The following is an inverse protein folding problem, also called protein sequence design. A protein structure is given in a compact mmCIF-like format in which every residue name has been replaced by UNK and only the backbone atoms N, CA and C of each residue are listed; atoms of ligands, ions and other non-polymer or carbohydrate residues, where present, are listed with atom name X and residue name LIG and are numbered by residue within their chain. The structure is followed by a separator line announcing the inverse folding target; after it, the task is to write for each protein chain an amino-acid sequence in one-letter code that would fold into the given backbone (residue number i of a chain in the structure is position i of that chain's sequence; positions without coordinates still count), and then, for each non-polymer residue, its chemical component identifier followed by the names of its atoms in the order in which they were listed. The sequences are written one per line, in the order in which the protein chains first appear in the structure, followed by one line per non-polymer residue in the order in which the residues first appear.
data_IF_097877208475
#
_entry.id   IF_097877208475
#
_cell.length_a   1.000
_cell.length_b   1.000
_cell.length_c   1.000
_cell.angle_alpha   90.00
_cell.angle_beta   90.00
_cell.angle_gamma   90.00
#
_symmetry.space_group_name_H-M   'P 1'
#
loop_
_entity.id
_entity.type
_entity.pdbx_description
1 polymer ?
#
# COMPACT_ATOMS: atom_id res chain seq x y z
N UNK A 1 -43.66 40.20 16.66
CA UNK A 1 -45.37 39.80 15.17
C UNK A 1 -44.44 38.59 14.83
N UNK A 2 -45.12 37.26 15.18
CA UNK A 2 -44.39 35.70 14.09
C UNK A 2 -45.77 35.74 13.46
N UNK A 3 -44.59 35.30 12.23
CA UNK A 3 -45.33 35.32 10.87
C UNK A 3 -45.15 33.73 10.71
N UNK A 4 -46.19 33.75 9.92
CA UNK A 4 -46.71 31.89 9.72
C UNK A 4 -47.58 32.50 8.26
N UNK A 5 -46.56 31.31 7.10
CA UNK A 5 -46.93 31.04 5.89
C UNK A 5 -48.64 30.77 6.00
N UNK A 6 -49.04 31.04 4.94
CA UNK A 6 -50.22 30.89 4.36
C UNK A 6 -50.51 29.69 3.81
N UNK A 7 -51.13 28.13 3.93
CA UNK A 7 -51.25 27.45 3.78
C UNK A 7 -52.29 27.26 2.37
N UNK A 8 -52.45 26.15 1.28
CA UNK A 8 -53.37 26.09 0.75
C UNK A 8 -53.94 24.66 0.91
N UNK A 9 -54.81 24.30 2.12
CA UNK A 9 -55.07 23.11 2.02
C UNK A 9 -56.20 21.91 0.86
N UNK A 10 -55.57 20.99 0.36
CA UNK A 10 -56.19 20.61 -0.72
C UNK A 10 -56.61 19.29 0.17
N UNK A 11 -58.08 19.28 -0.53
CA UNK A 11 -58.94 17.89 0.00
C UNK A 11 -58.98 16.56 -1.22
N UNK A 12 -57.97 16.15 -1.42
CA UNK A 12 -58.08 15.02 -2.56
C UNK A 12 -57.39 13.47 -1.48
N UNK A 13 -58.24 12.32 -1.34
CA UNK A 13 -58.14 11.14 -1.16
C UNK A 13 -56.37 10.51 -1.70
N UNK A 14 -56.89 10.75 -3.13
CA UNK A 14 -55.74 10.57 -4.11
C UNK A 14 -54.59 10.47 -3.47
N UNK A 15 -54.60 12.30 -3.70
CA UNK A 15 -53.11 12.78 -3.40
C UNK A 15 -52.85 12.70 -2.13
N UNK A 16 -53.86 12.44 -0.72
CA UNK A 16 -53.26 12.87 0.48
C UNK A 16 -52.43 11.39 1.05
N UNK A 17 -52.71 10.06 0.13
CA UNK A 17 -52.94 8.44 0.54
C UNK A 17 -51.00 8.50 -0.53
N UNK A 18 -51.18 9.09 -1.15
CA UNK A 18 -49.93 9.29 -2.33
C UNK A 18 -48.67 9.64 -1.69
N UNK A 19 -48.88 11.12 -0.70
CA UNK A 19 -48.16 11.90 0.08
C UNK A 19 -48.34 10.98 0.65
N UNK A 20 -48.60 10.56 1.81
CA UNK A 20 -48.35 9.60 3.41
C UNK A 20 -47.62 8.01 2.52
N UNK A 21 -47.72 7.91 1.63
CA UNK A 21 -47.25 6.53 1.34
C UNK A 21 -45.08 7.39 0.75
N UNK A 22 -45.93 8.11 0.24
CA UNK A 22 -43.86 8.70 -0.13
C UNK A 22 -43.71 8.88 1.09
N UNK A 23 -44.33 9.80 2.09
CA UNK A 23 -43.56 10.16 3.27
C UNK A 23 -43.52 8.89 4.59
N UNK A 24 -43.84 7.54 4.42
CA UNK A 24 -43.61 6.24 4.52
C UNK A 24 -42.50 5.63 4.32
N UNK A 25 -41.56 5.50 3.12
CA UNK A 25 -40.78 5.17 1.92
C UNK A 25 -39.64 5.79 2.36
N UNK A 26 -40.12 7.29 2.96
CA UNK A 26 -38.62 8.10 3.08
C UNK A 26 -38.20 8.00 4.46
N UNK A 27 -39.42 7.88 5.65
CA UNK A 27 -38.93 7.39 6.68
C UNK A 27 -38.64 6.05 6.81
N UNK A 28 -39.22 4.97 6.35
CA UNK A 28 -38.63 3.63 6.20
C UNK A 28 -36.53 3.61 5.56
N UNK A 29 -36.30 4.55 4.94
CA UNK A 29 -34.96 4.94 3.76
C UNK A 29 -34.23 5.08 5.36
N UNK A 30 -34.89 5.99 6.15
CA UNK A 30 -33.62 7.17 6.48
C UNK A 30 -33.77 6.22 8.20
N UNK A 31 -34.72 5.36 8.59
CA UNK A 31 -34.40 4.65 9.41
C UNK A 31 -33.43 3.55 9.28
N UNK A 32 -34.06 2.74 8.25
CA UNK A 32 -33.13 1.26 7.87
C UNK A 32 -32.00 1.89 7.15
N UNK A 33 -31.77 2.70 5.98
CA UNK A 33 -31.18 2.69 5.27
C UNK A 33 -30.12 3.25 5.80
N UNK A 34 -30.04 4.39 6.10
CA UNK A 34 -28.67 5.74 6.54
C UNK A 34 -28.84 5.43 8.32
N UNK A 35 -29.77 5.53 9.10
CA UNK A 35 -29.67 5.03 10.52
C UNK A 35 -28.40 3.37 10.84
N UNK A 36 -29.83 2.42 10.32
CA UNK A 36 -29.41 1.42 10.74
C UNK A 36 -28.11 0.60 9.67
N UNK A 37 -28.30 0.80 8.48
CA UNK A 37 -27.53 0.05 7.36
C UNK A 37 -26.16 1.04 7.46
N UNK A 38 -26.08 1.92 6.78
CA UNK A 38 -24.57 3.28 6.98
C UNK A 38 -24.47 3.46 8.16
N UNK A 39 -25.08 3.00 9.42
CA UNK A 39 -24.84 3.47 10.80
C UNK A 39 -24.43 4.85 11.33
N UNK A 40 -25.77 5.55 10.55
CA UNK A 40 -25.60 7.28 10.59
C UNK A 40 -25.36 7.62 12.39
N UNK A 41 -25.54 6.96 13.13
CA UNK A 41 -25.68 7.04 14.63
C UNK A 41 -23.98 6.91 15.09
N UNK A 42 -23.55 6.57 14.53
CA UNK A 42 -22.05 6.42 15.23
C UNK A 42 -20.63 7.33 14.28
N UNK A 43 -20.40 8.06 15.34
CA UNK A 43 -18.90 8.46 14.74
C UNK A 43 -17.72 7.43 14.86
N UNK A 44 -16.92 7.77 13.16
CA UNK A 44 -16.12 6.90 12.58
C UNK A 44 -14.51 7.13 12.59
N UNK A 45 -13.71 6.85 13.19
CA UNK A 45 -12.30 7.37 13.29
C UNK A 45 -11.45 6.10 13.20
N UNK A 46 -10.68 6.75 11.89
CA UNK A 46 -9.05 5.65 11.33
C UNK A 46 -8.39 5.46 12.36
N UNK A 47 -7.66 4.43 11.85
CA UNK A 47 -7.00 3.71 13.24
C UNK A 47 -5.50 4.37 12.55
N UNK A 48 -5.09 4.25 14.18
CA UNK A 48 -3.32 5.17 14.38
C UNK A 48 -2.51 4.66 14.74
N UNK A 49 -1.51 3.61 14.55
CA UNK A 49 -0.66 2.94 14.35
C UNK A 49 0.63 2.65 13.81
N UNK A 50 1.32 1.56 14.82
CA UNK A 50 2.66 1.09 13.61
C UNK A 50 2.83 -0.64 14.06
N UNK A 51 3.17 -0.80 13.32
CA UNK A 51 3.53 -2.54 13.17
C UNK A 51 5.43 -2.81 13.59
N UNK A 52 5.88 -3.33 14.29
CA UNK A 52 7.08 -4.28 14.55
C UNK A 52 6.98 -5.51 13.72
N UNK A 53 7.71 -5.76 12.97
CA UNK A 53 8.18 -7.01 12.44
C UNK A 53 9.19 -7.90 12.77
N UNK A 54 8.82 -9.27 12.90
CA UNK A 54 10.65 -9.99 13.24
C UNK A 54 10.78 -11.25 12.15
N UNK A 55 11.37 -11.05 11.73
CA UNK A 55 11.55 -12.01 10.73
C UNK A 55 12.89 -13.59 11.29
N UNK A 56 11.85 -14.41 11.08
CA UNK A 56 12.83 -15.53 10.95
C UNK A 56 12.86 -17.70 10.27
N UNK A 57 13.77 -17.50 9.90
CA UNK A 57 13.98 -18.10 9.06
C UNK A 57 15.51 -18.70 8.48
N UNK A 58 15.71 -19.92 8.09
CA UNK A 58 17.20 -20.13 7.43
C UNK A 58 17.30 -20.14 5.71
N UNK A 59 18.26 -20.20 5.32
CA UNK A 59 18.18 -20.84 3.67
C UNK A 59 19.70 -20.70 3.53
N UNK A 60 19.68 -21.93 2.59
CA UNK A 60 20.74 -22.23 1.63
C UNK A 60 20.91 -21.07 0.57
N UNK A 61 21.85 -21.09 0.42
CA UNK A 61 22.32 -20.17 -0.88
C UNK A 61 22.88 -20.97 -1.80
N UNK A 62 23.06 -20.45 -3.49
CA UNK A 62 24.26 -21.08 -4.71
C UNK A 62 24.71 -19.98 -4.93
N UNK A 63 26.14 -20.06 -5.11
CA UNK A 63 27.31 -18.76 -5.35
C UNK A 63 27.63 -19.31 -6.76
N UNK A 64 27.78 -17.97 -7.12
CA UNK A 64 28.19 -18.06 -8.68
C UNK A 64 28.76 -17.11 -8.83
N UNK A 65 30.64 -17.67 -8.50
CA UNK A 65 31.72 -16.50 -8.77
C UNK A 65 32.33 -16.30 -10.22
N UNK A 66 32.34 -15.16 -10.67
CA UNK A 66 32.77 -14.79 -11.95
C UNK A 66 34.45 -14.91 -12.58
N UNK A 67 34.74 -15.51 -11.27
CA UNK A 67 36.22 -15.78 -11.61
C UNK A 67 36.78 -17.17 -11.40
N UNK A 68 35.74 -17.49 -10.81
CA UNK A 68 36.23 -19.36 -10.48
C UNK A 68 35.13 -20.10 -11.38
N UNK A 69 34.98 -20.78 -11.97
CA UNK A 69 34.54 -21.95 -12.69
C UNK A 69 34.29 -23.53 -12.28
N UNK A 70 33.97 -22.83 -10.93
CA UNK A 70 34.30 -24.38 -9.83
C UNK A 70 33.22 -24.18 -8.76
N UNK A 71 31.98 -24.87 -9.17
CA UNK A 71 30.65 -25.15 -8.70
C UNK A 71 31.19 -25.64 -7.45
N UNK A 72 32.06 -25.14 -6.25
CA UNK A 72 32.09 -25.44 -4.92
C UNK A 72 30.87 -24.81 -4.41
N UNK A 73 29.93 -26.36 -4.66
CA UNK A 73 28.80 -25.78 -3.51
C UNK A 73 29.02 -26.18 -1.98
N UNK A 74 30.05 -25.71 -1.01
CA UNK A 74 30.14 -25.32 -0.49
C UNK A 74 28.74 -24.84 0.53
N UNK A 75 27.99 -25.63 1.00
CA UNK A 75 26.41 -24.90 1.30
C UNK A 75 26.30 -23.91 2.27
N UNK A 76 26.67 -22.47 1.49
CA UNK A 76 26.49 -21.27 2.35
C UNK A 76 25.08 -20.97 3.17
N UNK A 77 24.97 -20.37 4.43
CA UNK A 77 23.55 -20.62 4.85
C UNK A 77 23.42 -18.75 4.89
N UNK A 78 21.90 -18.36 4.74
CA UNK A 78 22.30 -17.04 5.39
C UNK A 78 20.56 -17.11 6.21
N UNK A 79 20.96 -16.30 7.40
CA UNK A 79 19.92 -16.36 8.15
C UNK A 79 19.34 -14.68 8.58
N UNK A 80 18.39 -14.39 9.23
CA UNK A 80 17.68 -13.15 9.29
C UNK A 80 18.58 -12.44 9.68
N UNK A 81 19.88 -12.05 10.04
CA UNK A 81 20.72 -11.24 9.53
C UNK A 81 21.48 -10.77 8.75
N UNK A 82 21.57 -11.98 7.90
CA UNK A 82 22.06 -11.85 6.27
C UNK A 82 21.17 -11.07 5.02
N UNK A 83 20.04 -11.77 5.50
CA UNK A 83 18.73 -11.15 4.08
C UNK A 83 17.78 -10.21 4.76
N UNK A 84 18.06 -9.65 5.80
CA UNK A 84 16.44 -8.84 6.28
C UNK A 84 17.49 -7.22 6.41
N UNK A 85 17.79 -6.47 5.70
CA UNK A 85 18.38 -4.84 5.51
C UNK A 85 17.31 -4.01 5.49
N UNK A 86 17.27 -3.08 6.57
CA UNK A 86 17.45 -3.24 7.89
C UNK A 86 16.72 -3.69 8.47
N UNK A 87 17.48 -4.52 9.40
CA UNK A 87 17.02 -5.30 11.04
C UNK A 87 15.73 -4.75 11.28
N UNK A 88 15.37 -3.36 11.77
CA UNK A 88 14.69 -2.63 12.17
C UNK A 88 14.05 -1.24 11.19
N UNK A 89 12.31 -1.61 10.87
CA UNK A 89 11.68 -0.74 10.30
C UNK A 89 10.76 -1.13 10.46
N UNK A 90 9.89 0.20 10.83
CA UNK A 90 8.78 0.35 11.31
C UNK A 90 7.77 0.43 9.78
N UNK A 91 6.27 0.15 10.15
CA UNK A 91 5.74 -0.93 8.77
C UNK A 91 6.20 -1.20 7.37
N UNK A 92 7.50 -1.58 7.35
CA UNK A 92 8.08 -1.95 6.29
C UNK A 92 9.28 -3.21 6.74
N UNK A 93 9.68 -4.27 5.61
CA UNK A 93 11.01 -5.13 6.37
C UNK A 93 11.28 -5.29 4.54
N UNK A 94 12.24 -5.65 4.18
CA UNK A 94 13.07 -5.93 3.34
C UNK A 94 13.28 -7.30 3.41
N UNK A 95 13.80 -8.36 2.37
CA UNK A 95 14.21 -9.96 2.18
C UNK A 95 14.79 -9.94 0.77
N UNK A 96 15.88 -10.14 1.23
CA UNK A 96 17.15 -10.11 -0.16
C UNK A 96 16.80 -11.74 -0.22
N UNK A 97 16.53 -11.50 -1.63
CA UNK A 97 16.80 -13.17 -3.11
C UNK A 97 17.90 -12.87 -3.50
N UNK A 98 18.53 -12.20 -3.96
CA UNK A 98 19.75 -12.03 -4.46
C UNK A 98 20.84 -11.16 -3.96
N UNK A 99 21.76 -11.59 -3.60
CA UNK A 99 23.24 -10.08 -3.42
C UNK A 99 23.98 -10.47 -4.62
N UNK A 100 24.84 -9.53 -4.97
CA UNK A 100 26.04 -9.48 -5.95
C UNK A 100 26.98 -8.31 -4.37
N UNK A 101 28.30 -9.47 -4.77
CA UNK A 101 29.39 -8.29 -3.58
C UNK A 101 30.25 -7.83 -4.36
N UNK A 102 30.42 -7.01 -4.68
CA UNK A 102 32.26 -6.23 -5.39
C UNK A 102 33.32 -6.23 -4.20
N UNK A 103 34.26 -7.06 -4.06
CA UNK A 103 35.45 -7.06 -2.82
C UNK A 103 36.36 -5.83 -3.41
N UNK A 104 37.71 -5.36 -2.43
CA UNK A 104 38.56 -4.74 -2.55
C UNK A 104 38.41 -3.97 -3.20
N UNK A 105 37.24 -3.36 -3.55
CA UNK A 105 37.44 -1.91 -4.58
C UNK A 105 38.15 -1.12 -3.82
N UNK A 106 39.08 0.32 -4.35
CA UNK A 106 39.73 0.92 -3.87
C UNK A 106 39.89 1.91 -5.13
N UNK A 107 40.12 3.69 -4.35
CA UNK A 107 40.36 4.53 -5.43
C UNK A 107 41.13 4.18 -6.38
N UNK A 108 41.15 4.69 -7.73
CA UNK A 108 42.00 4.51 -8.74
C UNK A 108 41.44 4.03 -10.52
N UNK A 109 42.21 4.64 -11.02
CA UNK A 109 42.32 4.31 -12.69
C UNK A 109 41.84 2.40 -12.57
N UNK A 110 40.48 2.37 -13.86
CA UNK A 110 40.53 0.81 -14.33
C UNK A 110 39.92 0.83 -15.61
N UNK A 111 39.12 0.13 -16.45
CA UNK A 111 37.82 0.15 -17.75
C UNK A 111 36.74 0.33 -16.75
N UNK A 112 36.04 0.60 -17.45
CA UNK A 112 34.57 0.70 -17.17
C UNK A 112 33.85 -0.57 -17.77
N UNK A 113 32.55 -0.90 -16.79
CA UNK A 113 32.06 -2.40 -16.77
C UNK A 113 31.39 -2.16 -18.27
N UNK A 114 31.32 -3.28 -19.06
CA UNK A 114 30.61 -3.64 -20.11
C UNK A 114 28.89 -3.46 -20.16
N UNK A 115 28.09 -3.11 -18.75
CA UNK A 115 26.86 -3.12 -18.77
C UNK A 115 26.68 -1.23 -19.16
N UNK A 116 27.55 -0.65 -18.45
CA UNK A 116 27.35 1.17 -18.69
C UNK A 116 27.59 1.15 -20.10
N UNK A 117 27.56 0.43 -21.03
CA UNK A 117 27.68 0.43 -22.55
C UNK A 117 28.57 1.81 -23.15
N UNK A 118 29.90 2.12 -22.40
CA UNK A 118 30.53 2.92 -22.77
C UNK A 118 31.64 2.37 -23.72
N UNK A 119 31.31 2.40 -25.06
CA UNK A 119 32.29 1.56 -25.83
C UNK A 119 32.53 2.83 -26.78
N UNK A 120 34.14 2.42 -26.92
CA UNK A 120 35.03 3.01 -27.56
C UNK A 120 35.76 2.36 -28.62
N UNK A 121 36.39 2.79 -29.58
CA UNK A 121 37.30 2.28 -30.46
C UNK A 121 38.11 3.59 -31.59
N UNK A 122 38.90 2.91 -32.59
CA UNK A 122 39.67 3.53 -33.44
C UNK A 122 39.24 5.30 -33.63
N UNK A 123 37.60 4.98 -34.13
CA UNK A 123 36.79 5.80 -35.01
C UNK A 123 36.05 6.36 -33.83
N UNK A 124 35.49 6.55 -32.99
CA UNK A 124 34.83 7.13 -32.01
C UNK A 124 34.83 6.71 -30.63
N UNK A 125 35.42 7.67 -30.10
CA UNK A 125 35.40 8.03 -28.60
C UNK A 125 34.83 8.58 -27.72
N UNK A 126 33.54 8.56 -26.75
CA UNK A 126 32.71 8.81 -25.78
C UNK A 126 33.62 9.38 -24.59
N UNK A 127 34.70 9.12 -24.38
CA UNK A 127 35.55 9.26 -23.27
C UNK A 127 35.78 10.68 -23.09
N UNK A 128 35.27 11.60 -22.72
CA UNK A 128 36.07 13.38 -22.38
C UNK A 128 36.46 13.09 -21.08
N UNK A 129 37.85 13.48 -21.01
CA UNK A 129 38.90 13.35 -20.08
C UNK A 129 38.06 14.73 -19.11
N UNK A 130 37.75 14.63 -17.81
CA UNK A 130 37.06 14.95 -16.54
C UNK A 130 35.38 15.07 -16.92
N UNK A 131 35.22 14.76 -17.66
CA UNK A 131 33.69 14.04 -17.59
C UNK A 131 32.82 13.66 -16.22
N UNK A 132 32.15 13.72 -15.74
CA UNK A 132 31.65 12.96 -14.81
C UNK A 132 30.65 11.45 -16.28
N UNK A 133 30.29 10.62 -15.82
CA UNK A 133 30.00 9.56 -16.67
C UNK A 133 27.86 9.73 -16.27
N UNK A 134 27.26 9.66 -17.08
CA UNK A 134 26.01 9.71 -17.16
C UNK A 134 25.74 8.27 -16.65
N UNK A 135 24.55 8.25 -15.46
CA UNK A 135 23.92 6.74 -14.99
C UNK A 135 25.28 6.37 -14.51
N UNK A 136 26.15 6.51 -14.09
CA UNK A 136 27.34 5.43 -13.91
C UNK A 136 27.67 6.30 -13.06
N UNK A 137 29.60 5.19 -12.44
CA UNK A 137 29.95 5.94 -11.54
C UNK A 137 31.64 6.54 -11.81
N UNK A 138 32.39 7.83 -11.63
CA UNK A 138 33.22 7.99 -11.44
C UNK A 138 33.52 9.35 -12.96
N UNK A 139 34.88 9.71 -13.58
CA UNK A 139 34.72 10.73 -13.83
C UNK A 139 36.04 9.77 -15.39
N UNK A 140 35.54 10.17 -16.83
CA UNK A 140 36.57 9.57 -17.76
C UNK A 140 37.73 10.24 -17.56
N UNK A 141 38.82 9.27 -17.97
CA UNK A 141 40.34 9.98 -17.93
C UNK A 141 40.54 10.35 -19.39
N UNK A 142 40.02 10.10 -20.39
CA UNK A 142 40.23 10.38 -22.00
C UNK A 142 40.42 9.17 -22.92
N UNK A 143 41.04 8.04 -21.98
CA UNK A 143 41.52 6.74 -22.85
C UNK A 143 40.53 5.86 -23.08
N UNK A 144 40.94 5.15 -24.39
CA UNK A 144 40.25 3.64 -24.04
C UNK A 144 40.93 2.72 -24.09
N UNK A 145 40.51 1.74 -23.74
CA UNK A 145 41.14 0.64 -23.29
C UNK A 145 40.76 -0.89 -23.16
N UNK A 146 41.48 -2.19 -23.68
CA UNK A 146 40.61 -3.29 -23.27
C UNK A 146 39.41 -3.61 -22.23
N UNK A 147 38.35 -3.80 -22.26
CA UNK A 147 37.63 -4.23 -20.97
C UNK A 147 38.08 -5.46 -19.91
N UNK A 148 38.11 -5.68 -19.29
CA UNK A 148 38.38 -6.09 -17.98
C UNK A 148 37.50 -7.79 -17.96
N UNK A 149 36.40 -7.70 -18.83
CA UNK A 149 35.56 -8.54 -19.26
C UNK A 149 35.79 -9.05 -20.26
N UNK A 150 35.65 -8.56 -21.46
CA UNK A 150 35.97 -9.10 -22.49
C UNK A 150 37.00 -8.55 -22.85
N UNK A 151 38.32 -8.90 -23.55
CA UNK A 151 39.62 -8.60 -24.38
C UNK A 151 39.69 -7.83 -25.64
N UNK A 152 38.12 -8.44 -26.25
CA UNK A 152 37.73 -8.07 -27.72
C UNK A 152 36.76 -6.82 -27.69
N UNK A 153 36.70 -6.61 -26.92
CA UNK A 153 35.86 -4.76 -26.28
C UNK A 153 36.23 -4.02 -25.66
N UNK A 154 36.76 -2.55 -26.71
CA UNK A 154 37.60 -1.45 -25.83
C UNK A 154 35.93 -0.95 -25.17
N UNK A 155 37.10 -0.17 -24.34
CA UNK A 155 35.49 0.83 -23.32
C UNK A 155 36.21 1.86 -22.34
N UNK A 156 35.68 2.59 -22.05
CA UNK A 156 36.43 3.84 -21.59
C UNK A 156 36.86 3.57 -20.02
N UNK A 157 38.57 4.12 -19.90
CA UNK A 157 39.22 4.28 -19.01
C UNK A 157 38.53 5.46 -18.18
N UNK A 158 38.28 5.15 -16.67
CA UNK A 158 37.40 5.81 -15.58
C UNK A 158 38.22 5.70 -14.57
N UNK A 159 38.02 7.02 -14.04
CA UNK A 159 38.71 7.16 -12.40
C UNK A 159 37.42 6.99 -11.40
N UNK A 160 37.42 5.94 -10.84
CA UNK A 160 36.45 5.63 -9.62
C UNK A 160 36.92 4.73 -8.83
N UNK A 161 36.01 3.87 -7.85
CA UNK A 161 36.20 2.79 -6.62
C UNK A 161 36.50 1.55 -8.02
N UNK A 162 38.15 0.85 -8.06
CA UNK A 162 38.22 -0.15 -9.25
C UNK A 162 38.54 -1.13 -8.04
N UNK A 163 38.46 -2.38 -8.37
CA UNK A 163 37.48 -2.58 -9.69
C UNK A 163 35.73 -2.67 -10.31
N UNK A 164 35.29 -1.90 -10.86
CA UNK A 164 33.99 -1.88 -10.96
C UNK A 164 33.02 -2.63 -10.69
N UNK A 165 31.79 -2.42 -10.80
CA UNK A 165 30.82 -4.08 -10.06
C UNK A 165 30.41 -4.87 -11.42
N UNK A 166 30.62 -6.14 -11.08
CA UNK A 166 30.52 -7.34 -12.11
C UNK A 166 31.89 -7.82 -12.67
N UNK A 167 33.09 -6.97 -12.36
CA UNK A 167 34.35 -7.35 -13.01
C UNK A 167 35.03 -8.43 -12.12
N UNK A 168 34.53 -8.70 -10.62
CA UNK A 168 35.28 -9.15 -10.02
C UNK A 168 34.18 -9.66 -9.07
N UNK A 169 32.79 -9.88 -9.19
CA UNK A 169 31.70 -10.00 -8.22
C UNK A 169 31.07 -11.46 -8.02
N UNK A 170 30.54 -11.78 -6.60
CA UNK A 170 30.18 -13.22 -6.16
C UNK A 170 28.49 -12.58 -6.11
N UNK A 171 28.04 -13.68 -6.92
CA UNK A 171 26.55 -13.41 -7.06
C UNK A 171 26.22 -14.51 -6.01
N UNK A 172 24.75 -13.85 -5.41
CA UNK A 172 24.45 -15.36 -4.09
C UNK A 172 22.87 -15.26 -4.32
N UNK A 173 22.36 -16.06 -4.25
CA UNK A 173 21.02 -16.47 -4.26
C UNK A 173 20.11 -17.44 -3.68
N UNK A 174 19.48 -17.02 -2.84
CA UNK A 174 18.41 -17.93 -1.62
C UNK A 174 17.85 -18.58 -2.33
N UNK A 175 17.88 -19.69 -2.17
CA UNK A 175 16.97 -21.25 -2.50
C UNK A 175 15.69 -20.92 -2.39
N UNK A 176 14.95 -20.81 -3.27
CA UNK A 176 13.34 -20.86 -3.33
C UNK A 176 12.16 -20.88 -2.07
N UNK A 177 12.57 -22.61 -2.38
CA UNK A 177 11.29 -23.13 -1.51
C UNK A 177 12.51 -22.70 0.14
N UNK A 178 13.53 -22.74 0.30
CA UNK A 178 14.18 -21.88 1.83
C UNK A 178 13.29 -20.77 2.25
N UNK A 179 13.20 -19.70 1.31
CA UNK A 179 12.43 -18.43 0.98
C UNK A 179 11.24 -18.73 1.37
N UNK A 180 10.05 -19.50 0.69
CA UNK A 180 8.96 -19.35 0.53
C UNK A 180 8.44 -20.49 2.53
N UNK A 181 9.54 -20.61 3.30
CA UNK A 181 9.17 -20.86 4.45
C UNK A 181 10.02 -20.14 5.18
N UNK A 182 10.40 -19.24 5.56
CA UNK A 182 10.45 -17.95 5.97
C UNK A 182 9.50 -17.33 6.69
N UNK A 183 9.38 -17.17 8.13
CA UNK A 183 7.97 -16.94 8.47
C UNK A 183 8.03 -14.76 9.18
N UNK A 184 7.59 -14.50 9.28
CA UNK A 184 7.34 -13.26 9.45
C UNK A 184 6.32 -12.96 10.44
N UNK A 185 6.86 -13.04 11.69
CA UNK A 185 5.79 -12.33 12.66
C UNK A 185 5.78 -10.94 13.10
N UNK A 186 4.34 -10.07 12.98
CA UNK A 186 3.54 -9.20 12.73
C UNK A 186 2.95 -8.63 13.76
N UNK A 187 3.61 -7.64 14.53
CA UNK A 187 2.96 -7.11 15.94
C UNK A 187 2.09 -5.83 15.68
N UNK A 188 1.18 -5.60 15.48
CA UNK A 188 0.55 -4.34 15.37
C UNK A 188 -0.11 -3.58 16.69
N UNK A 189 0.19 -2.68 17.24
CA UNK A 189 -0.58 -1.36 17.75
C UNK A 189 -1.42 -0.70 17.34
N UNK A 190 -2.57 -0.39 17.16
CA UNK A 190 -3.48 0.72 16.54
C UNK A 190 -4.16 1.53 18.06
N UNK A 191 -4.64 2.61 17.61
CA UNK A 191 -5.48 3.70 18.74
C UNK A 191 -6.27 3.88 18.06
N UNK A 192 -7.58 4.39 18.70
CA UNK A 192 -8.71 4.85 17.85
C UNK A 192 -8.48 6.22 19.58
N UNK A 193 -7.76 7.45 19.48
CA UNK A 193 -7.45 8.15 20.06
C UNK A 193 -9.12 9.07 20.75
N UNK A 194 -10.06 9.14 19.77
CA UNK A 194 -11.36 9.61 19.64
C UNK A 194 -12.07 9.04 20.91
N UNK A 195 -11.75 7.75 20.81
CA UNK A 195 -12.08 6.63 21.68
C UNK A 195 -11.64 6.40 22.80
N UNK A 196 -10.61 6.83 23.26
CA UNK A 196 -9.49 5.97 23.93
C UNK A 196 -9.72 4.29 24.05
N UNK A 197 -9.72 4.04 22.53
CA UNK A 197 -9.03 2.41 23.11
C UNK A 197 -8.15 2.00 21.91
N UNK A 198 -7.52 1.39 22.67
CA UNK A 198 -6.12 1.02 21.90
C UNK A 198 -6.09 -0.94 22.18
N UNK A 199 -5.97 -1.05 20.60
CA UNK A 199 -5.87 -2.41 20.21
C UNK A 199 -4.51 -3.08 19.53
N UNK A 200 -4.33 -4.30 20.13
CA UNK A 200 -3.20 -5.23 19.88
C UNK A 200 -3.49 -6.38 18.88
N UNK A 201 -2.45 -7.10 17.84
CA UNK A 201 -2.52 -8.37 17.52
C UNK A 201 -2.32 -9.35 18.33
N UNK A 202 -1.36 -9.11 19.28
CA UNK A 202 -1.43 -9.94 19.81
C UNK A 202 -2.03 -10.01 21.32
N UNK A 203 -2.27 -11.17 21.63
CA UNK A 203 -3.49 -11.57 23.10
C UNK A 203 -2.40 -12.73 23.99
N UNK A 204 -2.94 -12.77 24.86
CA UNK A 204 -2.33 -13.61 26.22
C UNK A 204 -2.01 -14.80 26.05
N UNK A 205 -3.17 -15.31 24.54
CA UNK A 205 -4.05 -17.01 24.52
C UNK A 205 -2.87 -16.90 23.02
N UNK A 206 -2.14 -15.98 22.18
CA UNK A 206 -1.38 -16.33 20.94
C UNK A 206 -0.14 -17.07 21.10
N UNK A 207 -0.62 -18.44 20.43
CA UNK A 207 0.44 -19.36 20.43
C UNK A 207 1.50 -19.02 19.72
N UNK A 208 2.92 -19.31 19.96
CA UNK A 208 3.97 -19.33 18.84
C UNK A 208 3.89 -20.05 17.72
N UNK A 209 3.06 -21.18 17.62
CA UNK A 209 2.88 -22.41 17.04
C UNK A 209 1.93 -22.38 15.70
N UNK A 210 1.15 -21.14 15.67
CA UNK A 210 0.37 -21.20 14.76
C UNK A 210 1.11 -20.44 13.93
N UNK A 211 0.16 -20.99 12.42
CA UNK A 211 0.63 -20.28 11.04
C UNK A 211 -0.85 -19.10 11.03
N UNK A 212 -0.56 -18.29 9.84
CA UNK A 212 -1.62 -17.32 9.52
C UNK A 212 -2.15 -17.88 8.24
N UNK A 213 -3.58 -17.91 8.66
CA UNK A 213 -4.62 -18.84 7.01
C UNK A 213 -5.73 -17.92 7.35
N UNK A 214 -6.28 -17.41 6.43
CA UNK A 214 -7.37 -16.51 5.94
C UNK A 214 -8.84 -17.23 6.58
N UNK A 215 -8.72 -18.75 6.51
CA UNK A 215 -9.54 -19.37 6.75
C UNK A 215 -9.75 -19.79 8.07
N UNK A 216 -8.63 -20.58 8.28
CA UNK A 216 -8.65 -21.47 9.38
C UNK A 216 -8.34 -21.12 11.16
N UNK A 217 -7.11 -19.83 10.44
CA UNK A 217 -6.45 -19.03 11.79
C UNK A 217 -6.58 -17.64 11.70
N UNK A 218 -7.15 -16.98 11.19
CA UNK A 218 -7.17 -15.53 10.62
C UNK A 218 -6.73 -14.58 11.73
N UNK A 219 -6.13 -15.06 13.31
CA UNK A 219 -6.09 -14.18 14.32
C UNK A 219 -4.28 -14.65 14.52
N UNK A 220 -3.52 -15.55 14.12
CA UNK A 220 -2.37 -15.62 13.96
C UNK A 220 -1.35 -14.51 13.20
N UNK A 221 -0.16 -14.42 14.21
CA UNK A 221 0.38 -13.10 13.82
C UNK A 221 2.02 -13.19 13.05
N UNK A 222 2.04 -14.81 12.74
CA UNK A 222 3.07 -15.66 11.94
C UNK A 222 2.37 -15.92 10.51
N UNK A 223 3.32 -14.90 9.28
CA UNK A 223 3.07 -15.51 8.02
C UNK A 223 4.27 -15.93 7.68
N UNK A 224 3.82 -17.07 6.34
CA UNK A 224 5.19 -17.45 5.68
C UNK A 224 4.90 -16.80 4.61
N UNK A 225 6.13 -16.78 4.02
CA UNK A 225 6.34 -15.96 2.57
C UNK A 225 5.88 -16.69 1.68
N UNK A 226 5.42 -18.32 1.71
CA UNK A 226 4.74 -19.33 0.52
C UNK A 226 3.33 -18.48 0.69
N UNK A 227 2.93 -18.21 1.82
CA UNK A 227 1.38 -18.18 1.84
C UNK A 227 1.08 -16.82 1.21
N UNK A 228 2.29 -15.84 1.40
CA UNK A 228 1.76 -14.28 0.65
C UNK A 228 1.61 -14.54 -0.81
N UNK A 229 2.82 -14.90 -1.24
CA UNK A 229 2.94 -15.33 -2.30
C UNK A 229 1.86 -16.33 -3.12
N UNK A 230 1.83 -17.30 -2.50
CA UNK A 230 0.22 -17.94 -3.16
C UNK A 230 -1.22 -17.17 -3.35
N UNK A 231 -0.92 -16.04 -2.33
CA UNK A 231 -2.49 -15.38 -2.06
C UNK A 231 -2.30 -14.44 -3.36
N UNK A 232 -0.96 -13.39 -3.81
CA UNK A 232 -0.91 -12.85 -4.84
C UNK A 232 -1.20 -13.85 -5.93
N UNK A 233 -0.65 -14.89 -6.09
CA UNK A 233 -1.00 -15.46 -7.47
C UNK A 233 -1.94 -15.69 -8.08
N UNK A 234 -2.98 -16.19 -6.70
CA UNK A 234 -4.49 -16.51 -6.61
C UNK A 234 -5.26 -15.31 -7.32
N UNK A 235 -5.17 -14.32 -6.95
CA UNK A 235 -5.45 -12.69 -7.27
C UNK A 235 -4.97 -12.48 -8.20
N UNK A 236 -3.34 -12.54 -8.84
CA UNK A 236 -3.26 -12.33 -10.44
C UNK A 236 -2.25 -13.48 -11.06
N UNK A 237 -3.26 -14.31 -11.62
CA UNK A 237 -2.13 -15.16 -12.74
C UNK A 237 -1.01 -14.85 -13.67
N UNK A 238 -0.85 -13.66 -13.45
CA UNK A 238 0.08 -13.64 -14.41
C UNK A 238 1.55 -12.67 -14.37
N UNK A 239 1.57 -12.94 -12.83
CA UNK A 239 3.20 -12.39 -11.71
C UNK A 239 4.08 -13.61 -12.18
N UNK A 240 5.14 -12.83 -12.92
CA UNK A 240 6.50 -13.47 -13.38
C UNK A 240 6.75 -13.58 -11.90
N UNK A 241 6.92 -14.89 -11.18
CA UNK A 241 7.45 -15.51 -10.16
C UNK A 241 9.37 -15.55 -10.72
N UNK A 242 10.13 -15.58 -11.32
CA UNK A 242 10.99 -15.87 -11.73
C UNK A 242 11.96 -14.30 -12.00
N UNK A 243 10.80 -13.12 -12.08
CA UNK A 243 11.44 -11.88 -12.35
C UNK A 243 11.18 -11.58 -10.67
N UNK A 244 10.19 -11.94 -9.89
CA UNK A 244 10.16 -11.54 -8.66
C UNK A 244 11.41 -11.65 -7.93
N UNK A 245 11.77 -13.32 -8.06
CA UNK A 245 12.49 -13.70 -7.43
C UNK A 245 14.04 -13.35 -7.82
N UNK A 246 14.56 -12.81 -8.98
CA UNK A 246 15.41 -12.15 -9.61
C UNK A 246 15.48 -10.90 -9.23
N UNK A 247 14.93 -10.07 -9.64
CA UNK A 247 14.94 -8.57 -9.73
C UNK A 247 14.05 -7.82 -8.18
N UNK A 248 13.64 -8.55 -7.78
CA UNK A 248 12.73 -8.09 -6.68
C UNK A 248 11.24 -7.98 -6.69
N UNK A 249 10.55 -6.97 -6.36
CA UNK A 249 9.32 -6.55 -6.05
C UNK A 249 9.27 -6.11 -4.62
N UNK A 250 7.69 -5.17 -4.94
CA UNK A 250 6.68 -4.16 -3.82
C UNK A 250 5.84 -4.63 -3.30
N UNK A 251 6.00 -5.43 -2.33
CA UNK A 251 4.36 -6.18 -1.68
C UNK A 251 3.68 -5.35 -0.82
N UNK A 252 2.63 -5.41 -0.86
CA UNK A 252 1.55 -4.63 0.29
C UNK A 252 1.22 -5.27 1.15
N UNK A 253 0.98 -5.85 2.20
CA UNK A 253 0.31 -6.54 3.26
C UNK A 253 -0.72 -4.94 4.14
N UNK A 254 -2.04 -5.27 3.37
CA UNK A 254 -2.72 -4.24 4.05
C UNK A 254 -3.69 -4.77 5.39
N UNK A 255 -3.90 -3.81 6.77
CA UNK A 255 -4.36 -4.41 7.58
C UNK A 255 -5.56 -3.54 7.69
N UNK A 256 -7.13 -4.08 7.62
CA UNK A 256 -8.18 -3.87 7.91
C UNK A 256 -9.00 -4.08 8.85
N UNK A 257 -9.19 -3.05 10.08
CA UNK A 257 -9.65 -2.42 10.94
C UNK A 257 -10.91 -2.45 10.84
N UNK A 258 -12.03 -2.99 11.11
CA UNK A 258 -13.60 -2.69 11.03
C UNK A 258 -13.87 -3.22 12.39
N UNK A 259 -13.80 -2.13 13.14
CA UNK A 259 -14.21 -2.25 14.73
C UNK A 259 -15.68 -1.47 14.99
N UNK A 260 -16.45 -2.27 15.39
CA UNK A 260 -18.03 -1.47 16.23
C UNK A 260 -17.19 -1.38 17.79
N UNK A 261 -17.72 -0.28 18.14
CA UNK A 261 -17.28 -0.21 19.66
C UNK A 261 -18.60 0.13 20.77
N UNK A 262 -19.70 -0.15 20.02
CA UNK A 262 -20.85 0.00 20.50
C UNK A 262 -21.23 -0.92 21.73
N UNK A 263 -20.55 -2.30 21.62
CA UNK A 263 -21.07 -3.52 22.31
C UNK A 263 -19.37 -3.43 23.75
N UNK A 264 -19.72 -4.17 24.38
CA UNK A 264 -18.12 -3.95 25.31
C UNK A 264 -17.02 -4.63 24.13
N UNK A 265 -15.81 -3.61 24.16
CA UNK A 265 -14.50 -3.97 24.04
C UNK A 265 -13.87 -5.46 23.66
N UNK A 266 -14.20 -5.78 24.85
CA UNK A 266 -14.09 -7.44 25.41
C UNK A 266 -14.57 -8.44 25.14
N UNK A 267 -15.40 -8.06 24.44
CA UNK A 267 -16.66 -9.04 23.93
C UNK A 267 -16.30 -9.21 22.54
N UNK A 268 -15.95 -7.88 21.91
CA UNK A 268 -15.81 -7.55 20.27
C UNK A 268 -13.78 -7.84 20.45
N UNK A 269 -13.69 -8.84 19.82
CA UNK A 269 -12.12 -9.36 19.73
C UNK A 269 -12.46 -8.91 18.16
N UNK A 270 -11.98 -7.29 17.85
CA UNK A 270 -11.51 -6.45 16.98
C UNK A 270 -10.23 -6.78 16.11
N UNK A 271 -9.92 -7.81 15.18
CA UNK A 271 -9.01 -8.01 14.69
C UNK A 271 -8.94 -7.77 13.58
N UNK A 272 -7.55 -7.22 12.54
CA UNK A 272 -7.75 -7.02 11.05
C UNK A 272 -8.03 -7.87 10.76
N UNK A 273 -8.66 -8.15 9.61
CA UNK A 273 -8.47 -8.94 8.26
C UNK A 273 -6.86 -8.31 7.64
N UNK A 274 -5.99 -9.66 7.01
CA UNK A 274 -5.22 -9.07 5.82
C UNK A 274 -5.47 -9.37 5.00
N UNK A 275 -4.91 -8.30 3.63
CA UNK A 275 -4.88 -8.54 2.49
C UNK A 275 -3.63 -8.28 1.90
N UNK A 276 -3.11 -9.44 0.60
CA UNK A 276 -1.81 -8.92 -0.23
C UNK A 276 -1.75 -8.35 -1.51
N UNK A 277 -1.44 -7.60 -2.17
CA UNK A 277 -0.78 -6.42 -3.42
C UNK A 277 -0.02 -6.80 -3.85
N UNK A 278 0.37 -6.63 -4.68
CA UNK A 278 1.83 -6.24 -5.37
C UNK A 278 1.76 -5.61 -5.77
N UNK A 279 2.47 -4.52 -5.63
CA UNK A 279 2.19 -3.00 -6.50
C UNK A 279 3.44 -2.48 -7.41
N UNK A 280 4.34 -3.58 -7.08
CA UNK A 280 5.79 -3.66 -8.28
C UNK A 280 6.04 -4.82 -8.54
N UNK A 281 6.29 -5.20 -9.87
CA UNK A 281 6.81 -6.28 -10.23
C UNK A 281 8.30 -6.22 -10.79
N UNK A 282 9.14 -7.19 -11.28
CA UNK A 282 10.56 -7.36 -11.79
C UNK A 282 10.38 -7.10 -12.73
N UNK A 283 8.84 -7.26 -13.85
CA UNK A 283 9.31 -7.00 -15.24
C UNK A 283 9.22 -5.52 -15.83
N UNK A 284 8.96 -4.46 -14.50
CA UNK A 284 8.96 -3.24 -15.38
C UNK A 284 10.43 -2.56 -16.14
N UNK A 285 10.05 -1.76 -17.30
CA UNK A 285 10.92 -1.68 -18.28
C UNK A 285 12.65 -0.92 -17.99
N UNK A 286 11.71 0.29 -17.32
CA UNK A 286 12.77 1.44 -16.55
C UNK A 286 13.58 0.85 -15.52
N UNK A 287 12.54 0.36 -14.48
CA UNK A 287 13.56 -0.36 -13.22
C UNK A 287 12.62 -1.16 -12.66
N UNK A 288 13.49 -2.51 -12.83
CA UNK A 288 13.31 -3.60 -12.75
C UNK A 288 12.93 -4.27 -11.44
N UNK A 289 11.86 -3.96 -10.57
CA UNK A 289 12.34 -5.08 -9.12
C UNK A 289 12.76 -3.54 -8.56
N UNK A 290 13.24 -4.34 -6.85
CA UNK A 290 13.85 -3.85 -6.11
C UNK A 290 15.16 -3.95 -5.82
N UNK A 291 15.89 -3.41 -5.70
CA UNK A 291 17.35 -3.49 -5.63
C UNK A 291 17.95 -2.11 -4.89
N UNK A 292 19.08 -2.05 -3.78
CA UNK A 292 19.70 -1.23 -3.54
C UNK A 292 21.62 -1.84 -3.05
N UNK A 293 22.15 -0.77 -3.03
CA UNK A 293 23.55 -0.45 -2.86
C UNK A 293 23.79 -0.74 -1.26
N UNK A 294 24.60 -1.34 -0.57
CA UNK A 294 25.08 -0.30 0.69
C UNK A 294 26.71 -0.97 0.36
N UNK A 295 27.59 -0.06 1.18
CA UNK A 295 29.11 -0.09 1.44
C UNK A 295 29.84 -0.23 2.67
N UNK A 296 30.54 -1.31 2.57
CA UNK A 296 31.50 -1.03 3.74
C UNK A 296 33.13 -0.76 3.48
N UNK A 297 33.48 0.01 4.63
CA UNK A 297 34.81 0.46 4.31
C UNK A 297 35.43 -0.06 4.92
N UNK A 298 36.65 -0.36 4.88
CA UNK A 298 37.98 -1.05 5.54
C UNK A 298 39.54 -0.35 4.84
N UNK A 299 40.42 -0.13 5.71
CA UNK A 299 41.64 0.29 5.30
C UNK A 299 42.63 -0.80 5.52
N UNK A 300 43.33 -0.88 4.27
CA UNK A 300 44.72 -1.97 4.28
C UNK A 300 45.85 -1.00 3.79
N UNK A 301 46.78 -1.30 4.70
CA UNK A 301 48.41 -0.46 4.19
C UNK A 301 48.07 0.49 3.71
N UNK A 302 47.10 1.63 4.65
CA UNK A 302 47.35 2.96 4.75
C UNK A 302 46.41 2.98 3.66
N UNK A 303 45.52 2.39 2.63
CA UNK A 303 45.51 2.28 1.28
C UNK A 303 43.52 1.87 1.88
N UNK A 304 42.76 2.99 1.57
CA UNK A 304 41.04 2.98 1.54
C UNK A 304 40.44 1.64 0.65
N UNK A 305 40.47 0.83 0.97
CA UNK A 305 38.95 0.05 0.41
C UNK A 305 37.38 0.09 0.56
N UNK A 306 36.53 0.05 -0.33
CA UNK A 306 35.46 -0.73 0.02
C UNK A 306 34.89 -1.89 -0.44
N UNK A 307 34.03 -2.74 0.07
CA UNK A 307 33.39 -3.78 -0.24
C UNK A 307 31.92 -3.61 -0.37
N UNK A 308 31.33 -3.58 -1.69
CA UNK A 308 30.36 -3.17 -2.37
C UNK A 308 29.29 -4.01 -2.63
N UNK A 309 28.04 -4.31 -1.80
CA UNK A 309 27.30 -5.11 -1.95
C UNK A 309 25.87 -4.75 -2.39
N UNK A 310 25.40 -5.29 -3.64
CA UNK A 310 23.75 -4.96 -4.29
C UNK A 310 22.91 -6.22 -3.88
N UNK A 311 21.80 -5.81 -3.68
CA UNK A 311 20.83 -6.44 -2.90
C UNK A 311 19.49 -6.32 -4.18
N UNK A 312 18.89 -7.09 -4.15
CA UNK A 312 18.04 -7.74 -4.80
C UNK A 312 16.76 -8.34 -4.05
N UNK A 313 15.44 -8.28 -3.88
CA UNK A 313 14.68 -8.56 -3.03
C UNK A 313 12.95 -8.13 -2.72
N UNK A 314 12.40 -8.32 -1.74
CA UNK A 314 11.28 -8.35 -1.71
C UNK A 314 10.88 -7.20 -0.73
N UNK A 315 10.21 -6.23 -1.28
CA UNK A 315 10.28 -5.35 0.10
C UNK A 315 8.38 -5.07 0.09
N UNK A 316 8.21 -5.50 1.52
CA UNK A 316 7.08 -5.31 2.31
C UNK A 316 6.47 -4.85 2.84
N UNK A 317 5.34 -4.12 2.58
CA UNK A 317 5.04 -2.62 3.01
C UNK A 317 4.04 -3.07 3.82
N UNK A 318 3.61 -2.42 5.20
CA UNK A 318 1.94 -2.66 5.78
C UNK A 318 2.00 -1.18 5.98
N UNK A 319 0.47 -1.69 5.43
CA UNK A 319 -0.62 -0.14 5.61
C UNK A 319 -1.45 -0.59 6.56
N UNK A 320 -1.97 -0.05 7.39
CA UNK A 320 -3.09 0.20 8.42
C UNK A 320 -4.11 1.01 8.15
N UNK A 321 -5.15 -0.04 7.72
CA UNK A 321 -6.29 1.08 7.05
C UNK A 321 -7.69 0.48 7.83
N UNK A 322 -8.96 1.31 7.45
CA UNK A 322 -9.93 0.90 7.95
C UNK A 322 -11.05 1.43 8.78
N UNK A 323 -11.99 1.12 9.68
CA UNK A 323 -12.26 2.38 10.96
C UNK A 323 -12.75 1.43 11.71
N UNK A 324 -12.99 2.33 12.91
CA UNK A 324 -13.92 2.14 14.22
C UNK A 324 -14.87 2.81 14.61
N UNK A 325 -15.74 2.58 14.47
CA UNK A 325 -17.28 3.23 14.79
C UNK A 325 -17.75 2.81 16.43
N UNK A 326 -18.08 4.34 16.93
CA UNK A 326 -18.42 4.36 18.45
C UNK A 326 -19.78 4.94 18.24
N UNK A 327 -21.22 4.75 19.19
CA UNK A 327 -22.44 6.07 19.20
C UNK A 327 -21.91 7.08 19.15
N UNK A 328 -22.12 8.25 18.95
CA UNK A 328 -22.15 9.67 19.39
C UNK A 328 -23.69 10.04 18.84
N UNK A 329 -24.41 10.55 20.25
CA UNK A 329 -25.74 10.99 20.09
C UNK A 329 -25.68 12.43 19.17
N UNK A 330 -24.67 13.47 18.63
CA UNK A 330 -24.56 13.91 18.32
C UNK A 330 -25.04 14.10 16.31
N UNK A 331 -24.30 12.97 16.45
CA UNK A 331 -24.31 11.51 14.90
C UNK A 331 -25.72 11.18 14.71
N UNK A 332 -26.40 11.11 15.53
CA UNK A 332 -28.03 10.59 15.50
C UNK A 332 -28.51 11.63 14.93
N UNK A 333 -28.55 12.90 15.92
CA UNK A 333 -29.00 13.85 15.54
C UNK A 333 -29.40 14.37 14.21
N UNK A 334 -28.00 14.38 13.97
CA UNK A 334 -27.67 15.16 12.87
C UNK A 334 -28.16 14.38 11.31
N UNK A 335 -28.03 12.90 11.66
CA UNK A 335 -28.92 12.13 10.80
C UNK A 335 -29.97 12.30 10.52
N UNK A 336 -31.03 11.98 11.94
CA UNK A 336 -32.45 12.44 11.80
C UNK A 336 -32.70 13.44 11.13
N UNK A 337 -31.98 14.70 11.58
CA UNK A 337 -32.02 16.06 10.60
C UNK A 337 -32.13 16.39 9.48
N UNK A 338 -30.94 15.57 8.79
CA UNK A 338 -30.75 15.61 7.82
C UNK A 338 -31.56 14.67 7.21
N UNK A 339 -32.07 13.37 7.58
CA UNK A 339 -33.43 12.84 7.05
C UNK A 339 -34.45 13.25 7.20
N UNK A 340 -34.64 14.29 8.68
CA UNK A 340 -36.38 14.88 8.08
C UNK A 340 -36.40 15.99 6.99
N UNK A 341 -35.13 16.65 6.50
CA UNK A 341 -35.25 17.33 5.32
C UNK A 341 -35.31 16.86 3.88
N UNK A 342 -35.32 15.08 4.09
CA UNK A 342 -35.70 14.41 2.54
C UNK A 342 -37.49 14.37 3.02
N UNK A 343 -38.21 14.86 3.85
CA UNK A 343 -39.34 14.58 3.75
C UNK A 343 -40.33 16.23 2.63
N UNK A 344 -39.32 16.72 2.40
CA UNK A 344 -39.76 17.98 1.06
C UNK A 344 -39.92 17.48 -0.05
N UNK A 345 -39.39 16.13 -0.44
CA UNK A 345 -39.14 15.29 -1.35
C UNK A 345 -40.93 14.60 -1.85
N UNK A 346 -41.08 14.35 -0.74
CA UNK A 346 -42.33 13.79 -0.91
C UNK A 346 -43.75 15.20 -0.72
N UNK A 347 -43.41 16.04 -0.19
CA UNK A 347 -44.40 17.38 -1.04
C UNK A 347 -44.29 17.97 -2.24
N UNK A 348 -42.80 17.92 -2.64
CA UNK A 348 -42.91 18.32 -4.32
C UNK A 348 -43.29 17.62 -5.40
N UNK A 349 -43.37 16.13 -4.87
CA UNK A 349 -43.76 15.32 -5.87
C UNK A 349 -45.38 15.01 -5.73
N UNK A 350 -45.72 15.22 -4.36
CA UNK A 350 -47.31 15.56 -4.57
C UNK A 350 -47.87 16.60 -5.41
N UNK A 351 -47.47 17.85 -5.15
CA UNK A 351 -47.94 19.07 -5.33
C UNK A 351 -47.55 18.70 -7.30
N UNK A 352 -46.35 18.53 -7.76
CA UNK A 352 -46.30 18.15 -9.05
C UNK A 352 -47.19 17.34 -9.69
N UNK A 353 -47.49 15.91 -9.18
CA UNK A 353 -48.50 15.29 -9.54
C UNK A 353 -49.93 15.85 -9.25
N UNK A 354 -50.10 16.75 -8.32
CA UNK A 354 -51.58 17.49 -8.51
C UNK A 354 -51.45 18.44 -9.47
N UNK A 355 -50.49 19.33 -9.63
CA UNK A 355 -50.51 20.23 -10.68
C UNK A 355 -50.67 19.76 -11.88
N UNK A 356 -50.10 18.77 -12.39
CA UNK A 356 -49.87 18.17 -13.67
C UNK A 356 -51.54 17.43 -14.05
N UNK A 357 -51.79 16.30 -13.43
CA UNK A 357 -52.92 15.39 -13.12
C UNK A 357 -54.09 15.69 -12.46
N UNK A 358 -54.11 16.53 -11.39
CA UNK A 358 -55.28 16.25 -10.90
C UNK A 358 -56.94 17.53 -11.90
N UNK A 359 -57.90 16.83 -11.56
CA UNK A 359 -58.91 17.45 -12.41
C UNK A 359 -59.44 19.10 -11.94
N UNK A 360 -59.30 19.03 -10.83
CA UNK A 360 -59.11 20.55 -10.41
C UNK A 360 -57.63 21.64 -9.91
N UNK A 361 -57.47 21.07 -10.61
CA UNK A 361 -55.55 21.55 -10.96
C UNK A 361 -55.39 22.95 -11.03
N UNK A 362 -56.22 23.84 -12.04
CA UNK A 362 -56.48 25.17 -12.33
C UNK A 362 -56.96 26.04 -10.88
N UNK A 363 -57.98 25.36 -10.53
CA UNK A 363 -58.45 25.98 -9.21
C UNK A 363 -57.50 26.19 -8.10
N UNK A 364 -56.46 25.47 -7.96
CA UNK A 364 -55.36 24.47 -6.90
C UNK A 364 -54.32 25.93 -7.05
N UNK A 365 -53.86 26.57 -8.39
CA UNK A 365 -52.88 26.67 -9.23
C UNK A 365 -53.40 28.55 -9.11
N UNK A 366 -54.72 29.00 -9.41
CA UNK A 366 -55.12 30.16 -8.89
C UNK A 366 -54.83 30.63 -6.99
N UNK A 367 -55.01 29.36 -6.84
CA UNK A 367 -55.39 29.48 -5.17
C UNK A 367 -53.79 29.89 -4.57
N UNK A 368 -53.06 28.81 -5.03
CA UNK A 368 -51.11 28.69 -4.94
C UNK A 368 -50.99 30.27 -5.31
N UNK A 369 -51.06 30.63 -6.51
CA UNK A 369 -50.63 31.96 -7.49
C UNK A 369 -51.20 33.44 -6.13
N UNK A 370 -52.53 33.21 -5.82
CA UNK A 370 -53.15 34.05 -5.46
C UNK A 370 -51.98 34.59 -3.69
N UNK A 371 -51.92 33.55 -3.11
CA UNK A 371 -51.31 33.29 -1.89
C UNK A 371 -49.92 33.71 -1.93
N UNK A 372 -49.14 33.52 -2.72
CA UNK A 372 -47.84 33.88 -3.36
C UNK A 372 -48.04 35.28 -3.92
N UNK A 373 -48.64 36.10 -4.28
CA UNK A 373 -49.02 37.45 -4.38
C UNK A 373 -49.55 37.80 -3.11
N UNK A 374 -50.27 37.92 -2.05
CA UNK A 374 -50.12 38.22 -0.77
C UNK A 374 -49.15 37.88 -0.15
N UNK A 375 -48.30 37.01 -0.07
CA UNK A 375 -47.11 37.23 0.98
C UNK A 375 -46.24 38.11 -0.15
N UNK A 376 -46.04 38.72 -1.14
CA UNK A 376 -45.30 39.40 -1.96
C UNK A 376 -45.95 41.05 -1.51
N UNK A 377 -46.94 41.47 -1.31
CA UNK A 377 -47.37 42.22 -1.00
C UNK A 377 -47.11 42.82 0.77
N UNK A 378 -47.40 41.69 1.71
CA UNK A 378 -46.62 41.68 2.72
C UNK A 378 -45.03 42.48 3.45
N UNK A 379 -44.43 41.64 2.54
CA UNK A 379 -43.07 42.00 2.77
C UNK A 379 -42.68 43.62 2.06
N UNK A 380 -43.23 44.19 1.55
CA UNK A 380 -43.11 45.25 1.10
C UNK A 380 -43.11 46.45 1.88
N UNK A 381 -43.72 46.59 3.31
CA UNK A 381 -43.88 47.14 4.49
C UNK A 381 -43.02 47.18 5.55
#
# INVERSE_FOLDING_TARGET
MYSTVKEVKVRSTFVAVLHRLLQFLILIFVAFYIILIKKGYQQFQEPQGSSIIKIKGVARISIHNSNLHTDNSSQALWDAADYVIPSIETNAFFIATRKTITYGQRQGICPSSLNDKLFCNSTYNPCKRGMPIPNAFGFFTGNCVSSQENTMINVCEINAWCPEELSNSTDYKINIDDLLNITVFIKTAVSFTQFNIKLRTIKQDTKFSCRFNSDTDPRCPIFQIGYIIKKLQEKDRRINLEALYNQGGLIQIEQKWKCNFDYNVEDQECFPAYTFDLLQSGDDKLSPGVNFRFVEKYRLNETDYRTTTKMYGLRFVLTIAGHGGRFDIRRLFLAIGSGIGYMIIAELVSEFIFMRFHRHREEFRRNKIKSCLQISASNVY
#
